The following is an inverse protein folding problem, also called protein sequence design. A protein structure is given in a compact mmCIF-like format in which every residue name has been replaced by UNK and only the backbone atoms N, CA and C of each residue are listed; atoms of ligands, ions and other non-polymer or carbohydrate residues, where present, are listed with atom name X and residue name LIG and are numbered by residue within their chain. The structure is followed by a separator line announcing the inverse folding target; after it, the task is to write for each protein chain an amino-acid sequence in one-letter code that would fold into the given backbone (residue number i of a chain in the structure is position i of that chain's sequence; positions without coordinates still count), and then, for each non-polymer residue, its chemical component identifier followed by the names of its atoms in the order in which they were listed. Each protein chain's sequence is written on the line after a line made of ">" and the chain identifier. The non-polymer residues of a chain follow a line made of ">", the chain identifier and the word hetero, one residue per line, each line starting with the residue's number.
data_IF_036409818517
#
_entry.id   IF_036409818517
#
_cell.length_a   1.000
_cell.length_b   1.000
_cell.length_c   1.000
_cell.angle_alpha   90.00
_cell.angle_beta   90.00
_cell.angle_gamma   90.00
#
_symmetry.space_group_name_H-M   'P 1'
#
loop_
_entity.id
_entity.type
_entity.pdbx_description
1 polymer ?
#
# COMPACT_ATOMS: atom_id res chain seq x y z
N UNK A 1 -26.01 -13.72 3.80
CA UNK A 1 -27.03 -14.19 2.81
C UNK A 1 -26.81 -15.43 2.57
N UNK A 2 -25.95 -16.31 1.91
CA UNK A 2 -25.76 -17.32 1.57
C UNK A 2 -25.79 -18.24 2.35
N UNK A 3 -24.94 -18.50 3.43
CA UNK A 3 -24.72 -18.98 4.66
C UNK A 3 -26.26 -18.79 5.49
N UNK A 4 -26.83 -17.80 5.24
CA UNK A 4 -28.66 -17.54 6.28
C UNK A 4 -29.03 -18.16 5.42
N UNK A 5 -29.13 -18.58 3.89
CA UNK A 5 -29.72 -19.44 3.00
C UNK A 5 -29.80 -21.30 3.08
N UNK A 6 -28.74 -21.22 4.14
CA UNK A 6 -28.66 -22.87 4.10
C UNK A 6 -27.50 -23.29 3.00
N UNK A 7 -26.64 -22.29 2.45
CA UNK A 7 -25.34 -23.14 1.74
C UNK A 7 -24.06 -22.91 2.40
N UNK A 8 -23.37 -23.95 2.45
CA UNK A 8 -21.84 -24.07 2.59
C UNK A 8 -20.96 -23.76 1.97
N UNK A 9 -21.13 -21.93 2.15
CA UNK A 9 -20.13 -20.70 1.66
C UNK A 9 -19.39 -20.39 2.48
N UNK A 10 -17.71 -21.35 2.35
CA UNK A 10 -16.76 -20.91 2.93
C UNK A 10 -15.98 -19.83 2.01
N UNK A 11 -15.94 -18.89 3.18
CA UNK A 11 -14.58 -18.29 2.23
C UNK A 11 -13.26 -18.38 1.74
N UNK A 12 -13.23 -19.67 2.67
CA UNK A 12 -11.41 -20.04 1.89
C UNK A 12 -11.39 -20.74 0.62
N UNK A 13 -12.83 -20.74 0.22
CA UNK A 13 -12.90 -21.04 -1.47
C UNK A 13 -12.42 -20.11 -2.00
N UNK A 14 -12.36 -18.78 -1.84
CA UNK A 14 -12.19 -17.47 -2.26
C UNK A 14 -10.40 -16.99 -2.13
N UNK A 15 -9.73 -17.71 -1.15
CA UNK A 15 -8.61 -17.40 -0.70
C UNK A 15 -7.50 -17.13 -2.55
N UNK A 16 -7.70 -18.28 -3.41
CA UNK A 16 -6.87 -18.29 -4.41
C UNK A 16 -6.80 -17.17 -5.09
N UNK A 17 -8.42 -16.45 -5.33
CA UNK A 17 -9.07 -15.52 -5.58
C UNK A 17 -8.61 -14.00 -4.88
N UNK A 18 -8.58 -13.69 -3.94
CA UNK A 18 -7.80 -12.56 -3.16
C UNK A 18 -6.27 -12.46 -2.91
N UNK A 19 -5.86 -13.75 -3.17
CA UNK A 19 -4.10 -13.80 -3.70
C UNK A 19 -3.83 -12.95 -4.94
N UNK A 20 -4.63 -13.59 -5.99
CA UNK A 20 -4.58 -13.32 -7.37
C UNK A 20 -4.90 -11.88 -7.45
N UNK A 21 -6.24 -11.36 -6.69
CA UNK A 21 -6.43 -9.63 -7.09
C UNK A 21 -5.82 -9.21 -6.31
N UNK A 22 -5.07 -9.44 -4.96
CA UNK A 22 -4.73 -8.88 -3.97
C UNK A 22 -3.18 -9.33 -3.65
N UNK A 23 -2.27 -9.69 -4.17
CA UNK A 23 -0.99 -10.27 -3.96
C UNK A 23 -0.43 -9.56 -2.87
N UNK A 24 -0.07 -10.77 -1.71
CA UNK A 24 0.97 -10.05 -0.91
C UNK A 24 2.11 -9.57 -1.58
N UNK A 25 2.67 -8.20 -1.00
CA UNK A 25 4.06 -7.51 -1.29
C UNK A 25 5.18 -8.17 -0.22
N UNK A 26 4.83 -7.98 0.76
CA UNK A 26 5.65 -8.36 1.90
C UNK A 26 5.56 -8.24 3.37
N UNK A 27 6.24 -8.49 4.15
CA UNK A 27 6.05 -8.61 5.50
C UNK A 27 7.54 -8.51 5.87
N UNK A 28 7.32 -7.71 7.43
CA UNK A 28 8.76 -7.44 8.38
C UNK A 28 8.26 -8.28 9.83
N UNK A 29 9.22 -8.24 10.96
CA UNK A 29 8.80 -8.52 11.82
C UNK A 29 9.48 -7.80 13.11
N UNK A 30 9.29 -7.22 13.83
CA UNK A 30 9.83 -6.38 15.15
C UNK A 30 8.90 -6.01 16.47
N UNK A 31 9.69 -6.85 17.37
CA UNK A 31 9.28 -6.93 18.61
C UNK A 31 7.87 -7.26 18.91
N UNK A 32 7.48 -8.44 18.16
CA UNK A 32 6.26 -9.43 18.39
C UNK A 32 5.46 -8.88 17.38
N UNK A 33 5.38 -7.67 16.84
CA UNK A 33 4.76 -6.69 16.10
C UNK A 33 4.77 -7.33 14.24
N UNK A 34 3.91 -7.52 13.93
CA UNK A 34 4.12 -8.12 12.40
C UNK A 34 3.63 -6.74 11.11
N UNK A 35 4.12 -6.47 10.55
CA UNK A 35 3.69 -5.42 9.61
C UNK A 35 3.78 -6.13 7.88
N UNK A 36 2.38 -6.15 7.62
CA UNK A 36 1.99 -7.37 6.40
C UNK A 36 1.73 -5.60 5.21
N UNK A 37 2.21 -5.91 3.70
CA UNK A 37 1.72 -5.03 3.00
C UNK A 37 1.29 -5.81 1.87
N UNK A 38 0.05 -5.18 1.58
CA UNK A 38 -0.41 -6.26 0.34
C UNK A 38 -1.11 -5.24 -0.99
N UNK A 39 -1.60 -5.14 -2.09
CA UNK A 39 -1.94 -4.89 -2.76
C UNK A 39 -3.53 -4.58 -2.41
N UNK A 40 -4.19 -3.29 -2.63
CA UNK A 40 -5.72 -3.30 -2.42
C UNK A 40 -6.16 -2.15 -3.52
N UNK A 41 -7.15 -2.31 -3.53
CA UNK A 41 -8.36 -1.58 -4.48
C UNK A 41 -7.84 -0.09 -4.64
N UNK A 42 -7.56 0.43 -5.75
CA UNK A 42 -7.42 1.96 -6.26
C UNK A 42 -8.44 2.05 -7.51
N UNK A 43 -9.44 2.63 -7.70
CA UNK A 43 -10.24 2.74 -9.11
C UNK A 43 -9.67 3.72 -9.59
N UNK A 44 -9.16 3.58 -11.27
CA UNK A 44 -8.79 4.34 -12.13
C UNK A 44 -9.94 5.23 -12.98
N UNK A 45 -9.57 6.71 -12.76
CA UNK A 45 -10.48 7.39 -13.35
C UNK A 45 -10.26 7.42 -14.96
N UNK A 46 -11.43 6.96 -15.77
CA UNK A 46 -11.78 7.89 -16.55
C UNK A 46 -11.44 9.20 -17.08
N UNK A 47 -10.58 9.80 -18.23
CA UNK A 47 -10.29 11.34 -18.24
C UNK A 47 -11.31 11.91 -19.55
N UNK A 48 -11.37 12.81 -19.62
CA UNK A 48 -12.29 13.66 -20.23
C UNK A 48 -11.90 13.08 -22.32
N UNK A 49 -12.70 13.15 -23.09
CA UNK A 49 -12.45 13.00 -24.04
C UNK A 49 -11.38 14.08 -24.99
N UNK A 50 -10.38 13.32 -25.13
CA UNK A 50 -8.66 13.81 -26.36
C UNK A 50 -9.07 13.80 -28.01
N UNK A 51 -8.58 14.29 -28.44
CA UNK A 51 -8.25 14.56 -30.25
C UNK A 51 -7.25 13.34 -30.30
N UNK A 52 -7.34 11.99 -30.63
CA UNK A 52 -6.41 10.74 -31.02
C UNK A 52 -6.15 10.75 -32.35
N UNK A 53 -5.53 10.06 -33.17
CA UNK A 53 -5.57 9.31 -34.21
C UNK A 53 -7.08 8.92 -34.95
N UNK A 54 -6.87 9.93 -35.69
CA UNK A 54 -8.53 9.42 -36.50
C UNK A 54 -9.97 9.85 -35.39
N UNK A 55 -10.25 10.01 -34.42
CA UNK A 55 -10.98 9.68 -33.78
C UNK A 55 -10.99 10.58 -32.27
N UNK A 56 -12.33 10.15 -31.52
CA UNK A 56 -11.90 10.57 -29.98
C UNK A 56 -11.08 9.42 -29.04
N UNK A 57 -10.35 10.05 -28.09
CA UNK A 57 -10.29 8.70 -26.83
C UNK A 57 -10.31 9.05 -25.80
N UNK A 58 -10.29 8.27 -25.14
CA UNK A 58 -10.92 8.05 -23.29
C UNK A 58 -9.68 7.64 -22.76
N UNK A 59 -8.11 8.75 -21.95
CA UNK A 59 -7.54 7.82 -21.63
C UNK A 59 -8.32 7.45 -19.76
N UNK A 60 -7.12 6.39 -19.33
CA UNK A 60 -7.26 6.54 -17.67
C UNK A 60 -6.16 6.25 -17.17
N UNK A 61 -6.64 7.59 -15.83
CA UNK A 61 -5.59 7.95 -15.15
C UNK A 61 -5.16 6.49 -14.20
N UNK A 62 -4.32 5.72 -14.34
CA UNK A 62 -3.70 4.38 -13.76
C UNK A 62 -2.21 4.81 -12.81
N UNK A 63 -2.44 6.17 -12.82
CA UNK A 63 -0.95 6.41 -12.25
C UNK A 63 -1.29 6.61 -10.64
N UNK A 64 -2.41 6.07 -9.92
CA UNK A 64 -2.29 6.21 -8.35
C UNK A 64 -2.84 4.44 -7.99
N UNK A 65 -2.77 4.40 -7.15
CA UNK A 65 -2.29 2.88 -6.40
C UNK A 65 -2.24 2.83 -4.96
N UNK A 66 -3.20 1.90 -4.48
CA UNK A 66 -3.27 1.74 -3.09
C UNK A 66 -2.69 0.35 -2.51
N UNK A 67 -2.11 0.63 -1.33
CA UNK A 67 -1.36 -0.59 -0.78
C UNK A 67 -2.37 -1.04 1.07
N UNK A 68 -2.49 -2.08 1.10
CA UNK A 68 -3.25 -2.42 2.40
C UNK A 68 -1.86 -2.24 3.42
N UNK A 69 -2.13 -1.76 4.85
CA UNK A 69 -1.18 -1.94 5.61
C UNK A 69 -1.72 -2.63 6.67
N UNK A 70 -1.40 -4.16 7.22
CA UNK A 70 -2.27 -5.00 8.32
C UNK A 70 -0.96 -5.05 9.27
N UNK A 71 -1.37 -5.10 10.66
CA UNK A 71 -0.34 -5.05 11.71
C UNK A 71 -1.28 -5.94 12.31
N UNK A 72 -0.19 -7.18 13.12
CA UNK A 72 -0.90 -7.70 14.17
C UNK A 72 0.29 -7.62 15.15
N UNK A 73 -0.23 -8.05 16.51
CA UNK A 73 0.78 -7.69 17.69
C UNK A 73 0.66 -6.48 18.03
N UNK A 74 -0.01 -5.31 17.63
CA UNK A 74 -0.36 -3.78 17.47
C UNK A 74 -0.86 -3.11 18.68
N UNK A 75 -0.15 -2.72 19.27
CA UNK A 75 -0.60 -1.69 20.57
C UNK A 75 -0.61 -0.45 19.90
N UNK A 76 -2.12 0.47 20.65
CA UNK A 76 -2.04 1.62 19.74
C UNK A 76 -1.93 2.59 20.50
N UNK A 77 -1.29 2.48 21.70
CA UNK A 77 -1.06 3.46 22.72
C UNK A 77 0.59 3.39 22.81
N UNK A 78 1.66 2.48 22.50
CA UNK A 78 3.21 2.21 22.36
C UNK A 78 3.33 2.51 20.67
N UNK A 79 2.68 1.64 19.69
CA UNK A 79 2.75 1.43 18.29
C UNK A 79 2.54 2.73 17.27
N UNK A 80 3.30 3.28 16.38
CA UNK A 80 2.33 3.69 14.94
C UNK A 80 3.50 3.22 13.79
N UNK A 81 2.62 3.23 12.51
CA UNK A 81 3.02 2.96 11.83
C UNK A 81 3.17 4.23 11.06
N UNK A 82 4.01 4.65 10.41
CA UNK A 82 4.42 5.79 9.95
C UNK A 82 4.98 5.34 7.90
N UNK A 83 4.08 5.78 7.01
CA UNK A 83 4.67 5.70 5.95
C UNK A 83 5.08 7.07 5.37
N UNK A 84 6.27 7.35 4.56
CA UNK A 84 7.00 8.32 4.07
C UNK A 84 6.52 9.30 5.56
N UNK A 85 7.34 8.91 6.59
CA UNK A 85 6.76 10.13 8.25
C UNK A 85 5.47 10.26 8.09
N UNK A 86 4.29 9.88 7.54
CA UNK A 86 3.12 10.04 7.89
C UNK A 86 2.85 8.92 9.09
N UNK A 87 1.43 9.01 10.12
CA UNK A 87 1.06 8.28 10.17
C UNK A 87 -0.15 7.19 9.80
N UNK A 88 -0.04 6.03 9.10
CA UNK A 88 -1.39 5.26 8.62
C UNK A 88 -2.82 5.75 9.69
N UNK A 89 -3.62 5.97 8.78
CA UNK A 89 -4.76 5.92 9.36
C UNK A 89 -5.49 4.06 10.15
N UNK A 90 -4.60 3.33 10.63
CA UNK A 90 -5.07 2.15 11.27
C UNK A 90 -6.50 1.94 11.92
N UNK A 91 -7.21 1.33 11.46
CA UNK A 91 -8.37 0.49 12.33
C UNK A 91 -8.37 -0.46 13.02
N UNK A 92 -8.97 -1.42 14.14
CA UNK A 92 -9.37 -2.15 14.52
C UNK A 92 -10.24 -3.27 13.72
N UNK A 93 -9.52 -4.21 13.51
CA UNK A 93 -10.11 -5.33 13.05
C UNK A 93 -11.37 -6.40 13.25
N UNK A 94 -11.44 -6.32 14.99
CA UNK A 94 -12.34 -7.09 16.00
C UNK A 94 -11.16 -8.05 16.44
N UNK A 95 -10.30 -8.43 16.15
CA UNK A 95 -9.42 -9.53 16.49
C UNK A 95 -7.89 -8.24 17.55
N UNK A 96 -7.72 -8.69 18.79
CA UNK A 96 -7.32 -8.64 20.01
C UNK A 96 -5.38 -8.43 18.88
N UNK A 97 -4.83 -6.83 18.86
CA UNK A 97 -4.24 -6.49 18.26
C UNK A 97 -3.60 -6.51 17.21
N UNK A 98 -4.44 -6.75 16.12
CA UNK A 98 -4.83 -6.74 14.93
C UNK A 98 -5.73 -5.39 14.48
N UNK A 99 -4.79 -4.76 13.26
CA UNK A 99 -5.78 -3.70 12.70
C UNK A 99 -4.84 -3.35 11.30
N UNK A 100 -6.04 -2.88 10.40
CA UNK A 100 -5.47 -2.46 8.99
C UNK A 100 -5.64 -1.04 8.68
N UNK A 101 -4.95 -0.64 7.90
CA UNK A 101 -5.46 0.70 6.96
C UNK A 101 -4.60 0.62 5.86
N UNK A 102 -5.18 2.03 4.83
CA UNK A 102 -4.48 2.11 3.21
C UNK A 102 -3.86 2.86 3.84
N UNK A 103 -2.94 3.03 2.21
CA UNK A 103 -1.97 4.04 2.15
C UNK A 103 -2.18 4.28 0.11
N UNK A 104 -2.60 5.06 0.05
CA UNK A 104 -2.81 5.69 -1.33
C UNK A 104 -2.05 6.36 -1.88
N UNK A 105 -1.36 6.54 -3.23
CA UNK A 105 0.08 7.25 -3.24
C UNK A 105 -0.27 7.26 -5.02
N UNK A 106 0.60 7.84 -5.64
CA UNK A 106 1.14 8.07 -7.15
C UNK A 106 2.12 6.97 -7.14
N UNK A 107 1.94 6.48 -8.77
CA UNK A 107 2.95 5.15 -8.63
C UNK A 107 3.88 5.66 -9.65
N UNK A 108 3.25 6.37 -10.74
CA UNK A 108 4.12 6.94 -11.80
C UNK A 108 3.59 8.04 -12.34
N UNK A 109 4.06 8.86 -13.02
CA UNK A 109 3.09 9.84 -14.23
C UNK A 109 3.28 10.23 -15.10
N UNK A 110 2.14 9.26 -16.09
CA UNK A 110 1.71 9.19 -17.22
C UNK A 110 1.52 10.45 -18.09
N UNK A 111 1.58 11.19 -19.18
CA UNK A 111 1.80 12.43 -20.15
C UNK A 111 0.06 13.09 -19.52
N UNK A 112 -0.97 11.90 -19.71
CA UNK A 112 -1.87 12.23 -19.12
C UNK A 112 -2.79 11.88 -17.86
N UNK A 113 -2.93 12.39 -16.85
CA UNK A 113 -3.47 12.19 -15.63
C UNK A 113 -4.09 12.94 -15.22
N UNK A 114 -4.99 12.88 -13.99
CA UNK A 114 -5.69 13.59 -13.20
C UNK A 114 -4.37 14.61 -12.19
N UNK A 115 -4.11 15.70 -11.73
CA UNK A 115 -3.68 16.39 -11.01
C UNK A 115 -2.50 16.21 -11.12
N UNK A 116 -1.85 16.88 -12.21
CA UNK A 116 -0.35 16.15 -12.99
C UNK A 116 0.83 16.84 -12.11
N UNK A 117 0.54 17.97 -11.06
CA UNK A 117 1.66 18.83 -10.44
C UNK A 117 1.77 18.23 -9.62
N UNK A 118 0.93 16.98 -9.01
CA UNK A 118 1.75 15.68 -7.68
C UNK A 118 2.59 14.78 -8.28
N UNK A 119 3.49 14.80 -7.99
CA UNK A 119 4.62 14.25 -7.94
C UNK A 119 4.07 12.63 -7.47
N UNK A 120 4.97 11.49 -7.73
CA UNK A 120 5.62 10.30 -7.46
C UNK A 120 5.78 10.23 -6.11
N UNK A 121 4.98 8.99 -5.61
CA UNK A 121 5.92 9.06 -4.07
C UNK A 121 6.52 7.73 -3.79
N UNK A 122 6.97 7.05 -4.80
CA UNK A 122 7.79 5.80 -4.47
C UNK A 122 8.98 6.20 -4.59
N UNK A 123 9.94 5.29 -3.63
CA UNK A 123 9.54 3.99 -2.88
C UNK A 123 8.73 4.77 -1.86
N UNK A 124 7.92 4.15 -1.05
CA UNK A 124 7.13 4.00 0.00
C UNK A 124 8.18 3.49 1.27
N UNK A 125 8.15 3.90 2.02
CA UNK A 125 9.24 3.64 3.50
C UNK A 125 7.90 3.59 4.24
N UNK A 126 7.82 2.34 4.94
CA UNK A 126 7.47 2.02 6.24
C UNK A 126 7.79 1.99 7.40
N UNK A 127 7.48 2.91 8.71
CA UNK A 127 8.34 2.30 9.97
C UNK A 127 7.30 2.15 11.19
N UNK A 128 8.11 0.75 11.72
CA UNK A 128 7.28 0.53 13.11
C UNK A 128 8.11 1.98 14.12
N UNK A 129 6.87 2.88 14.83
CA UNK A 129 7.69 3.18 15.47
C UNK A 129 6.96 3.48 17.32
N UNK A 130 8.19 3.02 18.09
CA UNK A 130 7.69 3.01 19.37
C UNK A 130 7.37 4.49 19.77
N UNK A 131 6.64 4.82 20.42
CA UNK A 131 6.22 6.33 20.74
C UNK A 131 6.45 6.48 22.14
N UNK A 132 7.03 5.40 23.40
CA UNK A 132 7.36 5.75 24.02
C UNK A 132 8.81 5.93 24.39
N UNK A 133 9.57 5.09 23.24
CA UNK A 133 10.50 5.97 23.12
C UNK A 133 10.92 7.11 22.08
N UNK A 134 10.31 6.82 21.31
CA UNK A 134 10.13 7.80 19.93
C UNK A 134 11.52 7.21 19.27
N UNK A 135 11.22 5.84 18.62
CA UNK A 135 12.31 5.50 17.90
C UNK A 135 11.51 4.62 16.81
N UNK A 136 12.40 4.73 15.61
CA UNK A 136 12.24 3.18 14.93
C UNK A 136 12.52 2.15 15.19
N UNK A 137 11.41 1.25 15.51
CA UNK A 137 11.28 -0.56 15.79
C UNK A 137 12.04 -1.01 14.41
N UNK A 138 11.94 -0.11 13.25
CA UNK A 138 12.24 -1.08 11.78
C UNK A 138 11.43 -1.01 11.16
N UNK A 139 11.62 -1.75 10.09
CA UNK A 139 10.26 -1.35 8.72
C UNK A 139 10.81 -1.64 7.44
N UNK A 140 10.08 -1.33 6.44
CA UNK A 140 10.21 -1.66 5.05
C UNK A 140 10.22 -0.75 3.98
N UNK A 141 10.73 -0.82 3.19
CA UNK A 141 10.15 -0.10 2.20
C UNK A 141 10.04 -1.06 0.59
N UNK A 142 8.87 0.07 -0.06
CA UNK A 142 8.04 -0.84 -1.34
C UNK A 142 8.38 0.37 -2.47
N UNK A 143 8.91 -0.29 -3.82
CA UNK A 143 8.58 -0.15 -5.06
C UNK A 143 7.36 -0.34 -6.24
N UNK A 144 7.20 0.76 -7.00
CA UNK A 144 6.12 -0.44 -8.41
C UNK A 144 7.48 -0.80 -9.26
N UNK A 145 8.13 -0.15 -9.48
CA UNK A 145 9.46 -1.00 -10.54
C UNK A 145 10.65 -1.52 -9.75
N UNK A 146 11.51 -2.07 -10.64
CA UNK A 146 12.55 -2.84 -10.30
C UNK A 146 13.19 -1.57 -9.58
N UNK A 147 14.29 -1.52 -8.12
CA UNK A 147 14.84 -0.57 -7.47
C UNK A 147 16.14 0.29 -8.04
N UNK A 148 16.79 -0.54 -9.57
CA UNK A 148 17.68 -0.24 -10.37
C UNK A 148 16.61 0.61 -11.50
N UNK A 149 16.09 1.08 -11.16
CA UNK A 149 14.94 1.90 -12.19
C UNK A 149 15.22 1.28 -13.24
N UNK A 150 15.12 -0.11 -13.82
CA UNK A 150 15.01 -0.88 -15.20
C UNK A 150 13.62 -0.81 -15.77
N UNK A 151 12.78 -0.34 -16.61
CA UNK A 151 11.78 -1.03 -17.23
C UNK A 151 12.08 -2.28 -17.70
N UNK A 152 11.47 -3.86 -17.26
CA UNK A 152 11.79 -4.90 -18.11
C UNK A 152 11.39 -4.74 -19.51
N UNK A 153 12.41 -5.21 -20.71
CA UNK A 153 12.04 -5.03 -22.18
C UNK A 153 11.49 -6.02 -22.35
N UNK A 154 11.25 -7.27 -21.52
CA UNK A 154 10.38 -8.40 -22.01
C UNK A 154 9.51 -8.63 -21.06
N UNK A 155 8.58 -9.34 -21.23
CA UNK A 155 8.01 -10.30 -20.22
C UNK A 155 8.70 -11.48 -19.69
N UNK A 156 7.79 -11.72 -18.79
CA UNK A 156 8.95 -12.35 -17.56
C UNK A 156 8.19 -14.06 -18.62
N UNK A 157 8.73 -14.79 -18.57
CA UNK A 157 9.24 -16.00 -19.50
C UNK A 157 8.75 -16.93 -18.67
N UNK A 158 8.57 -17.24 -17.13
CA UNK A 158 7.90 -18.20 -16.53
C UNK A 158 6.72 -17.25 -15.26
N UNK A 159 6.29 -17.92 -14.31
CA UNK A 159 5.85 -17.30 -13.33
C UNK A 159 6.81 -17.17 -11.93
N UNK A 160 7.99 -17.77 -11.88
CA UNK A 160 8.67 -17.36 -11.11
C UNK A 160 9.47 -16.46 -11.61
N UNK A 161 10.28 -15.78 -12.76
CA UNK A 161 10.19 -15.09 -12.83
C UNK A 161 9.49 -13.46 -12.85
N UNK A 162 8.15 -13.96 -13.02
CA UNK A 162 7.19 -12.35 -12.42
C UNK A 162 7.36 -12.72 -10.66
N UNK A 163 7.52 -13.40 -9.97
CA UNK A 163 7.57 -13.49 -8.88
C UNK A 163 8.67 -12.74 -8.26
N UNK A 164 9.87 -13.59 -9.06
CA UNK A 164 10.94 -12.68 -8.05
C UNK A 164 11.22 -11.06 -8.74
N UNK A 165 10.62 -10.92 -9.71
CA UNK A 165 10.70 -9.19 -9.81
C UNK A 165 9.40 -8.61 -9.47
N UNK A 166 8.43 -9.19 -8.45
CA UNK A 166 7.59 -9.01 -7.08
C UNK A 166 8.08 -8.73 -6.00
N UNK A 167 8.89 -9.69 -5.75
CA UNK A 167 9.45 -9.63 -4.89
C UNK A 167 10.92 -8.76 -4.23
N UNK A 168 11.50 -8.44 -5.47
CA UNK A 168 12.79 -7.34 -5.37
C UNK A 168 12.08 -6.08 -5.65
N UNK A 169 10.59 -5.75 -5.46
CA UNK A 169 9.73 -4.82 -5.47
C UNK A 169 10.04 -3.94 -3.65
N UNK A 170 10.45 -5.02 -2.83
CA UNK A 170 10.08 -5.42 -1.50
C UNK A 170 11.75 -5.55 -0.69
N UNK A 171 11.97 -4.44 0.24
CA UNK A 171 13.38 -4.38 0.90
C UNK A 171 12.87 -4.07 2.15
N UNK A 172 13.07 -5.55 3.47
CA UNK A 172 13.13 -5.10 4.79
C UNK A 172 14.16 -3.68 5.25
N UNK A 173 13.85 -3.33 5.78
CA UNK A 173 14.93 -2.02 6.52
C UNK A 173 15.00 -1.94 8.34
N UNK A 174 16.01 -1.96 8.51
CA UNK A 174 16.87 -1.77 9.90
C UNK A 174 15.94 -1.18 11.22
N UNK A 175 16.26 0.20 10.60
CA UNK A 175 15.72 1.17 11.66
C UNK A 175 15.66 2.50 10.93
N UNK A 176 14.60 3.90 11.33
CA UNK A 176 15.37 4.46 11.11
C UNK A 176 15.96 5.61 12.51
N UNK A 177 16.85 6.18 12.30
CA UNK A 177 17.97 6.31 12.85
C UNK A 177 17.50 8.04 13.16
N UNK A 178 17.80 8.50 14.80
CA UNK A 178 17.24 9.43 15.58
C UNK A 178 16.18 9.45 16.54
N UNK A 179 15.86 10.55 16.51
CA UNK A 179 14.15 10.42 17.22
C UNK A 179 13.06 10.83 16.55
N UNK A 180 12.36 10.11 16.42
CA UNK A 180 11.15 10.10 15.86
C UNK A 180 10.08 10.72 16.90
N UNK A 181 9.97 12.07 16.47
CA UNK A 181 8.14 12.23 16.76
C UNK A 181 7.15 12.07 16.20
N UNK A 182 6.23 11.57 16.10
CA UNK A 182 5.04 10.78 15.53
C UNK A 182 4.05 12.68 15.19
N UNK A 183 3.96 12.65 14.50
CA UNK A 183 2.69 13.93 13.83
C UNK A 183 1.58 12.97 14.58
N UNK A 184 0.10 13.85 14.46
CA UNK A 184 -1.03 13.66 14.42
C UNK A 184 -1.50 13.17 13.11
N UNK A 185 -2.54 11.84 13.71
CA UNK A 185 -2.85 10.82 12.52
C UNK A 185 -4.21 11.86 11.78
N UNK A 186 -3.77 12.77 10.48
CA UNK A 186 -4.68 12.92 9.77
C UNK A 186 -5.92 12.14 9.07
N UNK A 187 -7.43 11.65 9.25
CA UNK A 187 -8.64 10.98 8.84
C UNK A 187 -8.79 11.66 8.17
N UNK A 188 -9.42 11.40 7.01
CA UNK A 188 -10.21 12.46 5.59
C UNK A 188 -11.66 11.88 6.02
N UNK A 189 -12.47 12.82 6.04
CA UNK A 189 -13.97 12.32 5.81
C UNK A 189 -14.17 11.29 4.79
N UNK A 190 -13.96 11.41 3.77
CA UNK A 190 -14.18 10.63 2.47
C UNK A 190 -13.62 8.99 2.67
N UNK A 191 -12.24 8.67 3.08
CA UNK A 191 -11.41 7.74 3.47
C UNK A 191 -10.43 7.81 4.63
N UNK A 192 -11.76 7.64 5.66
CA UNK A 192 -10.64 7.94 6.89
C UNK A 192 -10.39 7.03 7.74
N UNK A 193 -9.72 5.73 7.34
CA UNK A 193 -9.00 4.38 6.96
C UNK A 193 -7.81 4.45 5.63
N UNK A 194 -7.53 5.40 5.03
CA UNK A 194 -6.50 5.19 4.28
C UNK A 194 -5.66 6.93 4.24
N UNK A 195 -4.48 6.66 4.31
CA UNK A 195 -3.25 8.24 3.98
C UNK A 195 -3.51 8.17 2.42
N UNK A 196 -3.96 9.27 2.42
CA UNK A 196 -3.58 9.71 0.75
C UNK A 196 -2.68 10.60 0.56
N UNK A 197 -1.40 9.96 0.03
CA UNK A 197 -0.03 10.69 0.66
C UNK A 197 -0.11 12.06 -0.97
N UNK A 198 -1.51 11.70 -1.48
CA UNK A 198 -1.25 13.14 -2.52
C UNK A 198 -1.74 14.16 -1.80
N UNK A 199 -2.28 14.03 -0.69
CA UNK A 199 -2.88 15.17 0.27
C UNK A 199 -1.58 15.93 0.64
N UNK A 200 -1.49 17.34 1.03
CA UNK A 200 -0.82 17.65 1.28
C UNK A 200 -0.38 17.87 2.97
N UNK A 201 1.02 17.58 3.44
CA UNK A 201 1.31 17.70 5.21
C UNK A 201 0.59 19.05 5.60
#
# INVERSE_FOLDING_TARGET
>A
DLREGGFDFQPSWFAPHFEFRFPRIGEVKKDGLVLELRNAIEPWHVLGEESGGGGTVRFVDSSVERVQVRVNGFVPDRHEILCNGRPVPLCPTGRAGEAVGGVRFRAWQPPSCLHPTIGVHVPLTFDIVDKWNGRSLGGCSYGVSHPGGRNYEHFPVNGNEAQARRTARFTELKFTGGRIEVPEASRSLEFPVTLDLRRDS
#
